data_IF_826144171200
#
_entry.id   IF_826144171200
#
_cell.length_a   1.000
_cell.length_b   1.000
_cell.length_c   1.000
_cell.angle_alpha   90.00
_cell.angle_beta   90.00
_cell.angle_gamma   90.00
#
_symmetry.space_group_name_H-M   'P 1'
#
loop_
_entity.id
_entity.type
_entity.pdbx_description
1 polymer ?
#
# COMPACT_ATOMS: atom_id res chain seq x y z
N UNK A 1 22.87 6.01 28.87
CA UNK A 1 21.75 6.13 28.77
C UNK A 1 21.50 7.35 27.89
N UNK A 2 21.21 6.67 26.49
CA UNK A 2 20.43 7.90 25.66
C UNK A 2 18.64 7.08 24.95
N UNK A 3 17.75 7.86 25.54
CA UNK A 3 16.46 7.69 25.21
C UNK A 3 16.21 7.61 23.62
N UNK A 4 16.33 6.63 23.06
CA UNK A 4 15.57 6.81 21.80
C UNK A 4 14.54 7.10 21.48
N UNK A 5 13.85 8.04 20.76
CA UNK A 5 12.52 8.65 21.08
C UNK A 5 12.14 8.27 19.19
N UNK A 6 10.70 7.58 19.70
CA UNK A 6 9.85 6.91 18.51
C UNK A 6 9.52 8.64 17.63
N UNK A 7 10.08 8.74 16.51
CA UNK A 7 9.45 8.86 14.98
C UNK A 7 7.94 8.30 14.87
N UNK A 8 7.16 9.63 14.11
CA UNK A 8 6.00 8.91 13.70
C UNK A 8 6.34 8.85 11.99
N UNK A 9 5.24 7.76 12.01
CA UNK A 9 5.33 7.42 10.29
C UNK A 9 4.03 8.42 9.55
N UNK A 10 4.91 8.29 8.24
CA UNK A 10 4.49 9.77 7.19
C UNK A 10 2.93 8.64 7.20
N UNK A 11 1.86 9.59 7.42
CA UNK A 11 0.43 8.99 7.07
C UNK A 11 -0.06 9.25 6.09
N UNK A 12 -0.60 8.13 5.62
CA UNK A 12 -1.76 8.37 4.16
C UNK A 12 -2.83 9.05 4.50
N UNK A 13 -3.33 9.91 3.10
CA UNK A 13 -5.04 11.02 3.75
C UNK A 13 -5.33 9.64 3.95
N UNK A 14 -5.96 9.88 5.48
CA UNK A 14 -7.00 9.34 6.29
C UNK A 14 -8.49 9.95 6.42
N UNK A 15 -9.28 9.54 5.10
CA UNK A 15 -11.13 10.57 5.69
C UNK A 15 -11.08 10.20 6.85
N UNK A 16 -12.15 11.10 7.70
CA UNK A 16 -12.23 11.24 8.78
C UNK A 16 -12.86 9.72 9.62
N UNK A 17 -12.11 9.37 10.34
CA UNK A 17 -12.69 8.46 11.59
C UNK A 17 -13.56 8.61 12.40
N UNK A 18 -14.70 8.72 12.23
CA UNK A 18 -15.59 9.24 13.51
C UNK A 18 -15.42 7.68 14.59
N UNK A 19 -15.57 8.39 16.06
CA UNK A 19 -15.18 7.12 16.72
C UNK A 19 -16.62 5.79 16.70
N UNK A 20 -16.28 4.58 16.70
CA UNK A 20 -17.30 3.61 16.39
C UNK A 20 -17.02 2.40 15.46
N UNK A 21 -15.95 1.86 16.53
CA UNK A 21 -15.56 -0.36 16.30
C UNK A 21 -16.39 -1.13 15.73
N UNK A 22 -18.19 -0.86 16.36
CA UNK A 22 -18.87 -1.74 15.93
C UNK A 22 -19.48 -0.95 14.57
N UNK A 23 -20.21 -0.01 14.16
CA UNK A 23 -20.79 0.08 12.96
C UNK A 23 -20.04 0.28 12.33
N UNK A 24 -18.37 1.13 11.91
CA UNK A 24 -17.49 1.00 10.34
C UNK A 24 -17.36 -0.19 10.12
N UNK A 25 -17.80 -1.67 10.79
CA UNK A 25 -17.33 -3.05 10.08
C UNK A 25 -18.98 -3.51 9.37
N UNK A 26 -19.71 -3.16 9.97
CA UNK A 26 -21.39 -3.18 9.29
C UNK A 26 -21.05 -2.52 8.10
N UNK A 27 -21.02 -1.26 7.91
CA UNK A 27 -20.86 0.11 6.60
C UNK A 27 -20.24 -0.49 5.72
N UNK A 28 -18.79 -0.90 6.20
CA UNK A 28 -17.78 -1.36 5.10
C UNK A 28 -18.39 -2.90 4.23
N UNK A 29 -18.55 -3.96 4.93
CA UNK A 29 -19.70 -5.10 4.44
C UNK A 29 -20.82 -4.44 3.54
N UNK A 30 -21.86 -3.07 4.24
CA UNK A 30 -22.85 -3.29 3.54
C UNK A 30 -22.34 -1.77 1.66
N UNK A 31 -21.16 -1.37 2.41
CA UNK A 31 -20.56 -0.70 0.76
C UNK A 31 -20.59 -1.67 0.06
N UNK A 32 -19.61 -3.03 0.29
CA UNK A 32 -19.14 -3.94 -0.46
C UNK A 32 -20.07 -4.37 -1.13
N UNK A 33 -21.16 -5.27 -0.30
CA UNK A 33 -22.35 -5.75 -0.74
C UNK A 33 -22.74 -5.11 -1.70
N UNK A 34 -22.93 -3.78 -2.05
CA UNK A 34 -24.31 -2.75 -2.48
C UNK A 34 -23.22 -2.38 -3.92
N UNK A 35 -21.60 -1.86 -3.87
CA UNK A 35 -21.27 -2.51 -5.54
C UNK A 35 -21.49 -3.65 -5.70
N UNK A 36 -20.91 -5.03 -4.98
CA UNK A 36 -21.06 -5.87 -6.02
C UNK A 36 -23.05 -6.05 -6.52
N UNK A 37 -23.65 -6.22 -5.69
CA UNK A 37 -25.38 -5.83 -6.56
C UNK A 37 -25.34 -4.84 -7.38
N UNK A 38 -24.58 -3.77 -7.46
CA UNK A 38 -24.81 -3.30 -8.78
C UNK A 38 -24.15 -3.54 -9.99
N UNK A 39 -22.42 -3.92 -9.77
CA UNK A 39 -22.35 -4.80 -10.69
C UNK A 39 -23.11 -6.17 -11.67
N UNK A 40 -23.17 -7.11 -10.25
CA UNK A 40 -24.19 -7.72 -10.96
C UNK A 40 -25.14 -7.93 -11.43
N UNK A 41 -25.99 -6.54 -11.66
CA UNK A 41 -27.08 -5.88 -12.51
C UNK A 41 -26.79 -5.86 -14.15
N UNK A 42 -25.22 -5.08 -13.56
CA UNK A 42 -24.66 -5.01 -15.38
C UNK A 42 -24.54 -6.17 -15.98
N UNK A 43 -23.89 -6.77 -15.34
CA UNK A 43 -22.80 -7.96 -16.31
C UNK A 43 -23.19 -9.42 -15.99
N UNK A 44 -23.84 -10.11 -15.42
CA UNK A 44 -24.79 -11.45 -15.24
C UNK A 44 -25.80 -11.67 -15.10
N UNK A 45 -27.23 -10.59 -15.24
CA UNK A 45 -28.55 -10.68 -14.73
C UNK A 45 -28.40 -11.26 -13.27
N UNK A 46 -29.98 -11.44 -13.08
CA UNK A 46 -30.40 -11.58 -11.44
C UNK A 46 -29.95 -13.24 -11.12
N UNK A 47 -28.64 -13.01 -10.87
CA UNK A 47 -27.98 -14.23 -9.82
C UNK A 47 -26.98 -14.32 -8.54
N UNK A 48 -26.60 -14.54 -8.17
CA UNK A 48 -25.18 -15.03 -7.10
C UNK A 48 -24.04 -14.62 -7.86
N UNK A 49 -23.57 -13.63 -7.43
CA UNK A 49 -22.18 -13.47 -8.34
C UNK A 49 -21.32 -14.26 -7.60
N UNK A 50 -20.43 -15.40 -8.43
CA UNK A 50 -19.25 -15.53 -7.87
C UNK A 50 -18.31 -14.74 -7.82
N UNK A 51 -17.96 -14.10 -6.97
CA UNK A 51 -17.58 -12.41 -7.12
C UNK A 51 -15.60 -13.03 -7.17
N UNK A 52 -15.21 -14.47 -7.00
CA UNK A 52 -13.63 -15.03 -7.11
C UNK A 52 -13.80 -14.97 -9.05
N UNK A 53 -14.44 -15.61 -9.60
CA UNK A 53 -14.33 -15.61 -11.02
C UNK A 53 -15.08 -14.13 -11.78
N UNK A 54 -16.03 -13.33 -11.17
CA UNK A 54 -16.23 -12.09 -11.73
C UNK A 54 -14.79 -11.19 -11.35
N UNK A 55 -13.91 -10.90 -10.53
CA UNK A 55 -12.76 -10.65 -9.98
C UNK A 55 -11.70 -11.30 -11.33
N UNK A 56 -11.60 -12.55 -11.50
CA UNK A 56 -10.92 -13.05 -12.76
C UNK A 56 -11.08 -12.61 -14.21
N UNK A 57 -12.46 -12.22 -14.64
CA UNK A 57 -12.96 -12.21 -15.83
C UNK A 57 -12.64 -10.61 -15.99
N UNK A 58 -13.25 -9.76 -14.80
CA UNK A 58 -12.33 -8.28 -14.58
C UNK A 58 -11.41 -8.07 -15.30
N UNK A 59 -10.33 -8.29 -14.67
CA UNK A 59 -8.75 -8.50 -14.69
C UNK A 59 -8.36 -9.09 -16.18
N UNK A 60 -8.94 -9.73 -16.45
CA UNK A 60 -8.79 -10.77 -18.08
C UNK A 60 -9.14 -10.01 -18.83
N UNK A 61 -10.37 -8.81 -19.07
CA UNK A 61 -11.26 -8.26 -19.77
C UNK A 61 -10.09 -6.69 -19.96
N UNK A 62 -9.70 -6.39 -19.27
CA UNK A 62 -8.87 -5.36 -18.55
C UNK A 62 -7.64 -5.07 -19.70
N UNK A 63 -6.58 -6.54 -19.17
CA UNK A 63 -5.59 -6.97 -19.69
C UNK A 63 -5.96 -6.78 -21.54
N UNK A 64 -7.04 -7.57 -22.08
CA UNK A 64 -7.08 -7.41 -23.37
C UNK A 64 -7.44 -6.03 -24.39
N UNK A 65 -7.68 -5.29 -23.08
CA UNK A 65 -7.76 -3.82 -23.94
C UNK A 65 -6.68 -2.79 -23.66
N UNK A 66 -5.76 -2.93 -22.86
CA UNK A 66 -4.28 -2.64 -22.82
C UNK A 66 -3.11 -3.36 -22.86
N UNK A 67 -1.87 -2.19 -22.66
CA UNK A 67 -0.78 -2.65 -22.67
C UNK A 67 -0.56 -3.23 -21.83
N UNK A 68 0.27 -4.59 -22.26
CA UNK A 68 0.72 -5.48 -20.92
C UNK A 68 1.15 -4.50 -19.63
N UNK A 69 0.57 -4.98 -18.32
CA UNK A 69 1.19 -4.49 -17.45
C UNK A 69 2.47 -5.50 -17.01
N UNK A 70 3.50 -4.58 -16.63
CA UNK A 70 4.99 -4.56 -16.04
C UNK A 70 4.83 -5.74 -14.76
N UNK A 71 4.03 -5.43 -13.71
CA UNK A 71 4.08 -6.22 -13.18
C UNK A 71 2.88 -7.64 -12.81
N UNK A 72 3.24 -8.48 -13.50
CA UNK A 72 2.71 -9.89 -13.26
C UNK A 72 1.20 -9.80 -13.49
N UNK A 73 0.32 -10.67 -15.16
CA UNK A 73 -0.73 -10.37 -15.18
C UNK A 73 -1.92 -11.14 -14.17
N UNK A 74 -1.21 -11.83 -13.72
CA UNK A 74 -2.50 -13.19 -12.66
C UNK A 74 -2.45 -12.03 -11.53
N UNK A 75 -3.95 -12.40 -11.09
CA UNK A 75 -4.29 -12.15 -9.91
C UNK A 75 -3.49 -13.27 -8.94
N UNK A 76 -3.10 -13.04 -7.59
CA UNK A 76 -2.25 -13.92 -6.98
C UNK A 76 -3.45 -13.72 -5.10
N UNK A 77 -3.40 -15.40 -5.14
CA UNK A 77 -3.93 -15.28 -3.26
C UNK A 77 -2.64 -15.99 -2.56
N UNK A 78 -3.19 -15.85 -1.61
CA UNK A 78 -2.47 -15.88 -0.72
C UNK A 78 -2.78 -16.29 0.58
N UNK A 79 -3.01 -17.91 1.00
CA UNK A 79 -3.95 -18.01 2.45
C UNK A 79 -2.48 -17.97 3.01
N UNK A 80 -2.54 -17.31 4.91
CA UNK A 80 -2.33 -17.19 6.08
C UNK A 80 -2.42 -18.61 6.48
N UNK A 81 -0.50 -18.88 6.25
CA UNK A 81 -0.26 -20.18 7.40
C UNK A 81 -1.06 -20.53 8.60
N UNK A 82 -2.60 -20.84 8.65
CA UNK A 82 -3.19 -21.13 9.98
C UNK A 82 -3.84 -22.33 9.84
N UNK A 83 -3.68 -23.16 11.16
CA UNK A 83 -4.58 -24.53 11.32
C UNK A 83 -5.87 -23.82 11.40
N UNK A 84 -6.10 -22.80 12.26
CA UNK A 84 -7.42 -22.90 12.88
C UNK A 84 -8.04 -21.49 12.22
N UNK A 85 -9.06 -21.80 12.63
CA UNK A 85 -10.05 -20.47 12.16
C UNK A 85 -9.96 -19.34 13.45
N UNK A 86 -10.01 -17.98 13.07
CA UNK A 86 -10.33 -17.45 11.99
C UNK A 86 -9.37 -17.27 10.76
N UNK A 87 -9.98 -17.75 9.30
CA UNK A 87 -8.59 -17.53 8.36
C UNK A 87 -8.84 -16.41 7.85
N UNK A 88 -7.42 -16.42 7.48
CA UNK A 88 -6.99 -15.01 6.68
C UNK A 88 -6.41 -15.35 4.78
N UNK A 89 -7.37 -14.63 3.71
CA UNK A 89 -6.23 -14.65 2.76
C UNK A 89 -6.20 -13.12 2.27
N UNK A 90 -5.08 -13.52 1.72
CA UNK A 90 -4.83 -11.76 0.78
C UNK A 90 -4.75 -12.07 -0.23
N UNK A 91 -5.33 -11.30 -1.21
CA UNK A 91 -5.44 -11.15 -2.81
C UNK A 91 -4.28 -9.47 -3.82
N UNK A 92 -3.61 -9.90 -4.25
CA UNK A 92 -2.54 -9.14 -4.65
C UNK A 92 -3.18 -9.08 -6.55
N UNK A 93 -3.27 -8.10 -6.46
CA UNK A 93 -4.25 -7.16 -8.01
C UNK A 93 -3.03 -7.31 -9.04
N UNK A 94 -3.15 -7.32 -10.30
CA UNK A 94 -1.74 -6.67 -11.17
C UNK A 94 -2.09 -5.44 -10.89
N UNK A 95 -0.71 -5.25 -11.29
CA UNK A 95 -0.20 -3.10 -10.29
C UNK A 95 0.05 -3.35 -9.16
N UNK A 96 -0.04 -4.64 -8.48
CA UNK A 96 0.87 -4.82 -7.27
C UNK A 96 -0.23 -4.39 -5.72
N UNK A 97 -1.69 -3.49 -6.21
CA UNK A 97 -2.24 -3.44 -4.77
C UNK A 97 -2.94 -4.73 -4.39
N UNK A 98 -2.88 -4.44 -3.26
CA UNK A 98 -3.18 -5.67 -2.10
C UNK A 98 -4.53 -5.89 -0.91
N UNK A 99 -5.39 -6.75 -0.66
CA UNK A 99 -6.59 -6.98 -0.04
C UNK A 99 -6.48 -8.00 0.31
N UNK A 100 -7.10 -8.02 1.70
CA UNK A 100 -7.36 -9.60 2.12
C UNK A 100 -8.78 -9.50 3.01
N UNK A 101 -9.48 -10.30 3.52
CA UNK A 101 -10.34 -11.19 4.28
C UNK A 101 -10.80 -9.71 5.26
N UNK A 102 -11.70 -8.58 5.11
CA UNK A 102 -11.72 -8.24 6.15
C UNK A 102 -12.81 -8.56 7.42
N UNK A 103 -13.08 -9.88 7.27
CA UNK A 103 -14.21 -10.21 8.41
C UNK A 103 -13.64 -11.91 8.92
N UNK A 104 -14.10 -12.20 9.99
CA UNK A 104 -13.68 -13.78 10.43
C UNK A 104 -14.39 -13.93 9.84
N UNK A 105 -13.82 -15.23 8.78
CA UNK A 105 -14.01 -16.21 8.28
C UNK A 105 -13.93 -17.66 8.77
N UNK A 106 -14.68 -18.51 8.87
CA UNK A 106 -14.45 -19.77 9.53
C UNK A 106 -13.70 -21.14 8.09
N UNK A 107 -14.17 -20.88 7.24
CA UNK A 107 -13.14 -21.85 6.34
C UNK A 107 -11.78 -20.62 5.39
N UNK A 108 -11.12 -21.49 4.63
CA UNK A 108 -10.10 -20.98 3.83
C UNK A 108 -11.08 -20.26 2.62
N UNK A 109 -11.96 -21.29 2.45
CA UNK A 109 -12.73 -20.46 0.83
C UNK A 109 -13.26 -19.15 1.45
N UNK A 110 -14.11 -19.16 2.37
CA UNK A 110 -14.87 -18.27 2.98
C UNK A 110 -13.67 -16.73 2.71
N UNK A 111 -12.32 -16.82 3.42
CA UNK A 111 -11.56 -16.06 3.65
C UNK A 111 -10.66 -15.29 2.29
N UNK A 112 -11.03 -16.43 1.26
CA UNK A 112 -10.64 -16.28 -0.10
C UNK A 112 -11.67 -15.32 -0.72
N UNK A 113 -13.20 -15.95 -0.53
CA UNK A 113 -13.74 -15.19 -1.13
C UNK A 113 -13.88 -13.88 -0.81
N UNK A 114 -13.97 -13.59 0.73
CA UNK A 114 -13.82 -12.32 1.30
C UNK A 114 -12.76 -11.30 0.55
N UNK A 115 -11.63 -11.68 0.90
CA UNK A 115 -10.29 -10.80 -0.09
C UNK A 115 -11.15 -10.77 -1.43
N UNK A 116 -11.63 -11.55 -2.39
CA UNK A 116 -12.34 -11.11 -3.77
C UNK A 116 -13.06 -10.65 -3.35
N UNK A 117 -14.01 -9.85 -2.73
CA UNK A 117 -15.27 -9.24 -2.74
C UNK A 117 -14.62 -7.52 -2.75
N UNK A 118 -13.46 -7.71 -1.51
CA UNK A 118 -13.15 -5.87 -1.52
C UNK A 118 -11.85 -5.62 -2.62
N UNK A 119 -11.34 -6.78 -3.47
CA UNK A 119 -10.70 -6.51 -4.36
C UNK A 119 -11.37 -6.17 -6.00
N UNK A 120 -12.62 -7.08 -6.12
CA UNK A 120 -13.34 -6.48 -6.95
C UNK A 120 -13.93 -5.34 -6.80
N UNK A 121 -14.67 -4.55 -5.43
CA UNK A 121 -15.16 -3.60 -5.36
C UNK A 121 -14.06 -2.35 -5.92
N UNK A 122 -12.76 -2.62 -5.16
CA UNK A 122 -11.67 -1.56 -5.56
C UNK A 122 -11.41 -1.53 -7.12
N UNK A 123 -11.41 -2.80 -7.78
CA UNK A 123 -10.87 -2.74 -9.18
C UNK A 123 -11.91 -2.08 -10.08
N UNK A 124 -13.29 -2.32 -10.02
CA UNK A 124 -14.66 -1.58 -10.58
C UNK A 124 -14.55 -0.44 -10.07
N UNK A 125 -14.36 0.01 -8.74
CA UNK A 125 -14.37 1.74 -8.33
C UNK A 125 -13.30 2.22 -8.95
N UNK A 126 -11.86 2.03 -8.91
CA UNK A 126 -10.96 2.45 -9.98
C UNK A 126 -10.89 3.09 -11.32
N UNK A 127 -11.73 2.14 -12.00
CA UNK A 127 -12.08 2.66 -13.43
C UNK A 127 -12.78 3.45 -13.91
N UNK A 128 -13.21 3.93 -12.80
CA UNK A 128 -14.11 5.91 -12.85
C UNK A 128 -13.48 6.47 -13.26
N UNK A 129 -13.43 7.14 -14.20
CA UNK A 129 -12.38 8.68 -14.29
C UNK A 129 -12.61 9.80 -13.53
N UNK A 130 -13.05 9.75 -12.64
CA UNK A 130 -12.78 10.37 -11.85
C UNK A 130 -12.01 9.78 -10.25
N UNK A 131 -11.52 8.72 -10.82
CA UNK A 131 -10.44 7.95 -9.99
C UNK A 131 -9.02 7.93 -10.46
N UNK A 132 -8.63 8.46 -11.73
CA UNK A 132 -7.91 8.85 -12.20
C UNK A 132 -6.88 10.17 -11.50
N UNK A 133 -5.29 10.19 -11.77
CA UNK A 133 -5.02 11.13 -11.51
C UNK A 133 -5.18 12.22 -12.40
N UNK A 134 -5.55 13.27 -11.80
CA UNK A 134 -5.86 14.32 -12.96
C UNK A 134 -5.02 16.02 -12.48
N UNK A 135 -4.94 16.98 -13.27
CA UNK A 135 -4.54 18.40 -12.63
C UNK A 135 -4.79 19.01 -11.23
N UNK A 136 -5.97 18.51 -11.26
CA UNK A 136 -7.09 19.41 -10.24
C UNK A 136 -6.58 18.42 -8.65
N UNK A 137 -6.35 17.11 -8.90
CA UNK A 137 -6.07 15.89 -7.47
C UNK A 137 -4.77 16.45 -7.73
N UNK A 138 -3.66 16.43 -8.41
CA UNK A 138 -2.10 16.52 -8.04
C UNK A 138 -1.91 17.91 -7.16
N UNK A 139 -2.52 19.23 -7.81
CA UNK A 139 -2.94 20.35 -7.03
C UNK A 139 -3.52 20.29 -5.54
N UNK A 140 -4.17 19.41 -5.50
CA UNK A 140 -4.98 19.27 -3.94
C UNK A 140 -4.29 18.11 -3.07
N UNK A 141 -3.48 17.35 -3.87
CA UNK A 141 -2.77 16.11 -3.25
C UNK A 141 -1.41 17.08 -2.19
N UNK A 142 -0.82 17.77 -3.52
CA UNK A 142 0.54 18.21 -3.37
C UNK A 142 0.59 20.13 -1.89
N UNK A 143 -0.90 20.75 -2.04
CA UNK A 143 -1.11 21.05 -0.91
C UNK A 143 -1.39 20.25 0.10
N UNK A 144 -1.92 19.55 0.68
CA UNK A 144 -2.40 18.67 1.49
C UNK A 144 -0.44 18.25 2.20
N UNK A 145 -0.13 17.73 1.32
CA UNK A 145 1.28 17.30 1.27
C UNK A 145 2.39 18.81 1.84
N UNK A 146 1.90 19.81 1.46
CA UNK A 146 2.47 21.07 2.04
C UNK A 146 2.31 21.13 3.32
N UNK A 147 0.65 21.12 3.75
CA UNK A 147 0.37 21.44 4.97
C UNK A 147 0.59 20.91 6.14
N UNK A 148 1.00 19.60 5.43
CA UNK A 148 1.72 18.20 6.45
C UNK A 148 2.86 18.55 6.96
N UNK A 149 3.89 18.87 6.05
CA UNK A 149 5.26 19.03 6.11
C UNK A 149 5.35 19.82 6.84
N UNK A 150 4.21 21.38 6.72
CA UNK A 150 4.52 22.49 7.59
C UNK A 150 4.18 22.16 8.97
N UNK A 151 3.54 21.82 9.31
CA UNK A 151 3.00 21.40 10.80
C UNK A 151 4.39 20.04 11.42
N UNK A 152 4.58 19.46 10.37
CA UNK A 152 6.04 18.76 10.58
C UNK A 152 7.17 19.53 11.80
N UNK A 153 7.64 20.37 10.32
CA UNK A 153 8.51 21.50 10.75
C UNK A 153 8.20 22.28 11.85
N UNK A 154 6.88 23.04 12.22
CA UNK A 154 6.21 23.51 13.51
C UNK A 154 6.69 22.17 14.79
N UNK A 155 6.13 21.55 14.87
CA UNK A 155 6.50 19.78 15.78
C UNK A 155 8.13 19.91 15.68
N UNK A 156 8.96 20.06 14.85
CA UNK A 156 10.23 19.98 15.17
C UNK A 156 11.38 21.43 15.55
N UNK A 157 10.29 22.12 15.70
CA UNK A 157 11.23 23.35 15.93
C UNK A 157 12.48 23.70 14.68
N UNK A 158 12.78 23.25 13.51
CA UNK A 158 13.56 23.52 12.64
C UNK A 158 13.23 24.79 11.96
N UNK A 159 13.53 25.48 11.75
CA UNK A 159 13.91 26.92 11.36
C UNK A 159 14.50 26.61 9.89
N UNK A 160 13.25 26.62 8.63
CA UNK A 160 13.80 26.52 7.69
C UNK A 160 12.42 26.50 6.25
N UNK A 161 11.62 27.59 6.26
CA UNK A 161 10.48 27.62 5.50
C UNK A 161 10.63 28.39 4.57
N UNK A 162 10.87 27.70 2.77
CA UNK A 162 11.17 28.30 1.69
C UNK A 162 9.55 28.18 1.06
N UNK A 163 9.38 29.85 0.60
CA UNK A 163 7.95 30.00 0.10
C UNK A 163 7.22 29.68 -0.77
N UNK A 164 7.99 28.40 -1.49
CA UNK A 164 7.83 28.23 -3.07
C UNK A 164 8.07 26.48 -3.14
N UNK A 165 7.88 25.48 -1.99
CA UNK A 165 8.92 24.42 -2.05
C UNK A 165 8.15 23.30 -2.95
N UNK A 166 6.68 23.43 -3.31
CA UNK A 166 6.65 22.61 -4.19
C UNK A 166 6.78 22.35 -5.49
N UNK A 167 7.55 23.31 -5.95
CA UNK A 167 7.54 23.88 -7.47
C UNK A 167 9.44 23.14 -7.65
N UNK A 168 9.55 23.27 -6.67
CA UNK A 168 11.23 23.29 -6.26
C UNK A 168 11.33 21.22 -6.51
N UNK A 169 12.30 20.57 -7.81
CA UNK A 169 11.88 19.00 -7.81
C UNK A 169 12.66 18.95 -6.27
N UNK A 170 13.83 19.15 -5.92
CA UNK A 170 14.67 18.84 -4.72
C UNK A 170 14.00 19.32 -3.62
N UNK A 171 12.88 19.47 -3.41
CA UNK A 171 12.12 19.37 -1.58
C UNK A 171 11.34 17.60 -1.70
N UNK A 172 10.65 17.20 -0.58
CA UNK A 172 9.88 15.99 -0.54
C UNK A 172 8.80 16.70 -1.29
N UNK A 173 8.25 17.34 -1.15
CA UNK A 173 7.06 18.21 -2.20
C UNK A 173 6.69 18.04 -3.66
N UNK A 174 8.31 18.67 -4.02
CA UNK A 174 8.16 18.81 -5.17
C UNK A 174 8.19 17.41 -5.78
N UNK A 175 9.00 16.48 -5.57
CA UNK A 175 9.33 15.27 -5.70
C UNK A 175 7.98 14.26 -5.79
N UNK A 176 7.26 14.63 -5.00
CA UNK A 176 5.80 14.70 -4.55
C UNK A 176 5.43 14.68 -5.96
N UNK A 177 5.08 16.14 -6.09
CA UNK A 177 4.32 16.79 -7.18
C UNK A 177 4.77 15.99 -8.44
N UNK A 178 5.98 15.88 -9.00
CA UNK A 178 6.24 15.19 -10.16
C UNK A 178 5.96 13.84 -10.32
N UNK A 179 6.15 13.19 -9.09
CA UNK A 179 5.42 11.41 -9.79
C UNK A 179 4.24 11.74 -9.62
N UNK A 180 3.16 12.53 -9.13
CA UNK A 180 1.90 12.70 -9.65
C UNK A 180 1.93 12.98 -10.72
N UNK A 181 2.20 14.33 -11.36
CA UNK A 181 2.03 14.43 -12.79
C UNK A 181 2.78 13.34 -13.67
N UNK A 182 3.76 12.78 -13.41
CA UNK A 182 4.59 11.72 -14.54
C UNK A 182 3.45 10.42 -14.75
N UNK A 183 2.61 10.18 -14.14
CA UNK A 183 1.30 9.39 -14.00
C UNK A 183 0.02 10.18 -13.77
N UNK A 184 -0.03 11.23 -15.01
CA UNK A 184 -1.19 11.34 -14.76
C UNK A 184 -2.06 10.56 -15.73
N UNK A 185 -3.61 10.84 -15.90
CA UNK A 185 -4.32 9.66 -17.01
C UNK A 185 -4.32 7.69 -16.26
N UNK A 186 -3.45 7.80 -15.16
CA UNK A 186 -3.05 6.37 -14.64
C UNK A 186 -4.08 6.11 -13.19
N UNK A 187 -4.90 5.10 -13.13
CA UNK A 187 -5.59 4.60 -11.73
C UNK A 187 -4.80 5.05 -10.65
N UNK A 188 -5.16 5.18 -9.32
CA UNK A 188 -4.29 4.91 -7.99
C UNK A 188 -4.37 3.46 -7.83
N UNK A 189 -4.31 2.46 -8.34
CA UNK A 189 -3.70 1.26 -8.18
C UNK A 189 -2.65 0.94 -9.10
N UNK A 190 -2.93 1.59 -10.16
CA UNK A 190 -1.55 1.44 -11.21
C UNK A 190 -0.76 2.14 -10.56
N UNK A 191 -0.85 3.67 -9.60
CA UNK A 191 0.37 4.14 -9.26
C UNK A 191 0.75 3.60 -8.21
N UNK A 192 0.28 2.53 -7.23
CA UNK A 192 0.13 1.68 -5.98
C UNK A 192 1.45 1.32 -6.08
N UNK A 193 2.19 0.62 -6.72
CA UNK A 193 3.24 0.11 -6.93
C UNK A 193 4.46 1.14 -6.52
N UNK A 194 4.43 2.11 -7.43
CA UNK A 194 5.53 3.08 -6.74
C UNK A 194 5.60 3.84 -5.79
N UNK A 195 4.24 3.98 -5.59
CA UNK A 195 3.70 4.76 -3.48
C UNK A 195 4.48 3.87 -2.99
N UNK A 196 4.06 2.33 -2.76
CA UNK A 196 4.55 1.60 -1.96
C UNK A 196 6.33 1.03 -2.32
N UNK A 197 6.90 1.61 -3.11
CA UNK A 197 8.20 1.14 -3.09
C UNK A 197 8.81 2.51 -2.80
N UNK A 198 8.45 4.09 -2.57
CA UNK A 198 8.85 5.05 -2.27
C UNK A 198 8.59 5.03 -0.58
N UNK A 199 7.35 4.29 -0.56
CA UNK A 199 7.12 3.93 1.02
C UNK A 199 7.88 3.25 2.24
N UNK A 200 8.32 1.91 1.66
CA UNK A 200 9.50 0.75 1.79
C UNK A 200 10.76 1.40 1.66
N UNK A 201 11.45 2.57 0.90
CA UNK A 201 12.75 2.83 0.60
C UNK A 201 13.09 4.06 2.06
N UNK A 202 11.39 4.70 2.20
CA UNK A 202 11.48 5.62 3.18
C UNK A 202 11.66 4.84 4.84
N UNK A 203 10.42 4.15 4.95
CA UNK A 203 10.66 2.88 6.11
C UNK A 203 12.09 2.67 6.35
N UNK A 204 12.27 1.44 5.66
CA UNK A 204 13.81 1.16 5.31
C UNK A 204 15.18 2.08 5.18
N UNK A 205 14.94 3.02 5.51
CA UNK A 205 16.02 4.07 5.57
C UNK A 205 16.93 3.92 4.26
N UNK A 206 16.37 3.75 2.91
CA UNK A 206 17.10 3.47 2.15
C UNK A 206 17.65 5.58 1.24
N UNK A 207 16.22 5.81 1.19
CA UNK A 207 16.16 7.18 0.60
C UNK A 207 17.13 8.04 1.57
N UNK A 208 17.32 7.73 3.09
CA UNK A 208 18.11 8.41 3.68
C UNK A 208 19.70 8.42 3.61
N UNK A 209 20.10 6.82 2.96
CA UNK A 209 21.38 6.63 2.51
C UNK A 209 21.87 7.15 1.63
N UNK A 210 20.85 7.09 0.67
CA UNK A 210 20.93 7.62 -0.95
C UNK A 210 21.32 8.96 -0.92
N UNK A 211 20.20 10.03 -0.19
CA UNK A 211 20.42 11.08 -0.12
C UNK A 211 22.17 11.73 1.12
N UNK A 212 22.23 10.57 1.69
CA UNK A 212 23.29 11.06 2.38
C UNK A 212 25.19 10.61 1.55
N UNK A 213 24.58 9.66 0.35
CA UNK A 213 25.61 9.75 -0.69
C UNK A 213 25.52 10.47 -1.68
N UNK A 214 24.48 11.40 -1.36
CA UNK A 214 24.58 12.79 -2.59
C UNK A 214 23.48 12.39 -3.94
N UNK A 215 22.81 11.35 -4.25
CA UNK A 215 21.78 10.94 -5.10
C UNK A 215 20.75 12.34 -5.10
N UNK A 216 20.51 12.50 -6.08
CA UNK A 216 19.43 13.59 -6.39
C UNK A 216 17.97 13.12 -5.91
N UNK A 217 17.32 13.49 -5.93
CA UNK A 217 15.73 13.21 -6.21
C UNK A 217 15.00 12.81 -7.60
N UNK A 218 15.79 13.46 -8.06
CA UNK A 218 15.65 12.72 -9.94
C UNK A 218 16.23 11.63 -9.98
N UNK A 219 17.28 11.46 -10.00
CA UNK A 219 17.95 9.80 -10.50
C UNK A 219 17.28 8.97 -9.20
N UNK A 220 16.78 9.25 -8.32
CA UNK A 220 16.14 8.05 -7.17
C UNK A 220 14.88 7.70 -7.97
N UNK A 221 14.02 9.15 -8.58
CA UNK A 221 13.11 8.69 -9.40
C UNK A 221 13.36 7.65 -10.24
N UNK A 222 13.59 7.95 -11.03
CA UNK A 222 14.60 7.63 -12.51
C UNK A 222 14.80 6.11 -12.09
N UNK A 223 15.14 5.78 -11.29
CA UNK A 223 16.07 4.63 -10.89
C UNK A 223 14.52 3.43 -10.55
N UNK A 224 13.77 4.32 -9.70
CA UNK A 224 12.21 2.90 -9.32
C UNK A 224 10.97 3.35 -9.98
N UNK A 225 11.15 4.34 -11.28
CA UNK A 225 10.06 4.50 -11.98
C UNK A 225 9.75 3.63 -12.45
N UNK A 226 10.40 2.41 -13.17
CA UNK A 226 9.86 1.28 -13.51
C UNK A 226 10.44 -0.23 -12.56
N UNK A 227 10.65 0.12 -11.68
CA UNK A 227 10.96 -1.13 -10.96
C UNK A 227 9.72 -1.43 -10.30
N UNK A 228 9.91 -2.98 -9.89
CA UNK A 228 8.71 -3.80 -9.19
C UNK A 228 9.14 -3.57 -7.99
N UNK A 229 7.99 -4.65 -6.96
CA UNK A 229 8.31 -5.09 -5.40
C UNK A 229 8.50 -6.16 -6.00
N UNK A 230 9.77 -7.03 -6.52
CA UNK A 230 10.26 -8.50 -6.50
C UNK A 230 11.04 -9.58 -5.70
N UNK A 231 11.64 -9.98 -5.27
CA UNK A 231 12.28 -10.89 -4.49
C UNK A 231 13.81 -10.23 -4.67
N UNK A 232 13.96 -10.06 -5.57
CA UNK A 232 15.38 -9.27 -5.04
C UNK A 232 15.18 -8.01 -4.33
N UNK A 233 14.31 -7.27 -4.33
CA UNK A 233 14.28 -5.98 -3.54
C UNK A 233 13.75 -6.20 -2.43
N UNK A 234 13.12 -7.39 -1.95
CA UNK A 234 12.65 -7.95 -0.72
C UNK A 234 13.65 -8.23 0.13
N UNK A 235 14.83 -9.01 -0.93
CA UNK A 235 16.29 -9.65 -0.09
C UNK A 235 17.44 -8.83 0.15
N UNK A 236 17.25 -7.71 -0.54
CA UNK A 236 17.87 -6.05 -0.28
C UNK A 236 17.75 -5.68 1.11
N UNK A 237 16.17 -5.09 1.01
CA UNK A 237 15.88 -4.74 2.14
C UNK A 237 15.75 -5.72 3.27
N UNK A 238 15.89 -6.91 3.39
CA UNK A 238 16.36 -7.99 4.37
C UNK A 238 17.37 -7.66 4.77
N UNK A 239 18.03 -7.68 4.14
CA UNK A 239 19.38 -7.38 4.58
C UNK A 239 19.73 -6.18 5.34
N UNK A 240 19.45 -5.48 4.71
CA UNK A 240 19.46 -3.85 5.68
C UNK A 240 18.80 -4.35 6.88
N UNK A 241 17.85 -4.65 7.22
CA UNK A 241 17.38 -5.00 8.88
C UNK A 241 18.34 -5.75 9.33
N UNK A 242 18.68 -7.21 8.58
CA UNK A 242 19.51 -8.03 9.47
C UNK A 242 21.25 -7.23 9.92
N UNK A 243 21.50 -6.27 9.37
CA UNK A 243 22.52 -5.52 9.40
C UNK A 243 22.08 -4.65 10.68
N UNK A 244 20.27 -3.64 11.21
CA UNK A 244 21.16 -3.05 12.13
C UNK A 244 20.36 -3.89 13.32
N UNK A 245 19.63 -5.55 13.23
CA UNK A 245 19.55 -6.54 13.93
C UNK A 245 21.05 -6.87 14.74
N UNK A 246 22.13 -6.61 14.43
CA UNK A 246 23.22 -6.68 14.90
C UNK A 246 23.92 -5.52 15.64
N UNK A 247 23.78 -4.43 14.93
CA UNK A 247 23.78 -3.21 15.83
C UNK A 247 22.74 -2.71 17.22
N UNK A 248 21.46 -3.44 17.11
CA UNK A 248 20.42 -3.41 18.08
C UNK A 248 19.69 -4.84 17.88
N UNK A 249 20.37 -5.53 18.90
CA UNK A 249 19.46 -6.93 19.28
C UNK A 249 17.79 -6.33 19.68
N UNK A 250 16.92 -7.52 19.02
CA UNK A 250 15.31 -7.33 18.72
C UNK A 250 14.87 -6.47 18.25
N UNK A 251 15.93 -5.55 17.61
CA UNK A 251 15.17 -4.42 16.68
C UNK A 251 13.60 -5.18 15.29
N UNK A 252 14.36 -6.25 14.93
CA UNK A 252 13.01 -6.83 13.55
C UNK A 252 12.46 -7.56 14.73
N UNK A 253 12.32 -8.16 15.32
CA UNK A 253 10.96 -8.88 16.33
C UNK A 253 10.00 -7.53 16.74
N UNK A 254 10.75 -6.67 17.28
CA UNK A 254 9.82 -5.56 17.32
C UNK A 254 9.26 -5.03 16.26
N UNK A 255 9.79 -4.89 15.28
CA UNK A 255 9.52 -4.10 13.87
C UNK A 255 8.16 -4.99 13.37
N UNK A 256 8.12 -6.51 13.35
CA UNK A 256 7.70 -7.69 13.08
C UNK A 256 6.41 -7.35 13.62
N UNK A 257 5.96 -7.20 14.70
CA UNK A 257 5.31 -7.39 15.95
C UNK A 257 4.75 -5.48 15.10
N UNK A 258 4.89 -4.59 15.10
CA UNK A 258 4.06 -3.72 14.91
C UNK A 258 3.63 -3.88 13.40
N UNK A 259 4.43 -4.12 12.07
CA UNK A 259 3.65 -4.51 10.86
C UNK A 259 2.59 -5.78 10.97
N UNK A 260 2.91 -6.66 12.10
CA UNK A 260 1.73 -7.42 12.30
C UNK A 260 0.45 -6.59 12.25
N UNK A 261 0.57 -5.89 13.29
CA UNK A 261 -0.86 -5.21 14.32
C UNK A 261 -1.10 -4.18 13.26
N UNK A 262 -0.58 -3.92 12.51
CA UNK A 262 -0.65 -2.47 11.29
C UNK A 262 -1.38 -3.05 10.03
N UNK A 263 -0.95 -4.08 9.87
CA UNK A 263 -1.55 -4.92 9.03
C UNK A 263 -3.04 -5.60 9.10
N UNK A 264 -3.05 -5.94 10.15
CA UNK A 264 -4.41 -6.10 10.56
C UNK A 264 -5.49 -5.15 10.81
N UNK A 265 -5.20 -4.27 11.59
CA UNK A 265 -6.18 -3.23 11.93
C UNK A 265 -6.18 -2.65 10.14
N UNK A 266 -5.27 -2.40 9.20
CA UNK A 266 -6.23 -1.82 7.78
C UNK A 266 -6.75 -2.93 7.75
N UNK A 267 -6.05 -3.91 7.71
CA UNK A 267 -7.11 -5.18 6.18
C UNK A 267 -8.15 -5.46 7.61
N UNK A 268 -8.78 -5.45 8.43
CA UNK A 268 -10.40 -5.31 9.44
C UNK A 268 -10.40 -4.24 8.91
N UNK A 269 -10.21 -2.75 8.36
CA UNK A 269 -10.88 -1.56 7.86
C UNK A 269 -10.65 -1.75 6.54
N UNK A 270 -10.76 -2.99 5.45
CA UNK A 270 -10.73 -2.41 4.10
C UNK A 270 -9.59 -1.49 3.27
N UNK A 271 -8.73 -1.78 4.22
CA UNK A 271 -7.92 -0.27 3.39
C UNK A 271 -6.88 -1.43 2.50
N UNK A 272 -6.10 -0.70 1.86
CA UNK A 272 -4.94 -1.11 0.70
C UNK A 272 -3.98 -1.78 1.64
N UNK A 273 -3.67 -2.93 1.37
CA UNK A 273 -2.76 -3.41 1.94
C UNK A 273 -1.11 -4.18 1.47
N UNK A 274 -1.16 -3.66 1.05
CA UNK A 274 0.54 -3.92 0.12
C UNK A 274 1.35 -3.29 1.14
N UNK A 275 1.37 -1.86 1.23
CA UNK A 275 2.69 -1.61 2.16
C UNK A 275 2.70 -2.32 3.42
N UNK A 276 1.63 -2.31 4.58
CA UNK A 276 2.15 -2.94 5.83
C UNK A 276 2.27 -4.73 5.54
N UNK A 277 1.41 -5.22 4.30
CA UNK A 277 2.24 -6.35 4.01
C UNK A 277 3.20 -6.90 3.46
N UNK A 278 4.34 -5.89 3.00
CA UNK A 278 5.83 -6.03 2.36
C UNK A 278 6.44 -5.57 3.65
N UNK A 279 6.23 -4.98 4.29
CA UNK A 279 6.53 -4.99 5.52
C UNK A 279 7.25 -5.88 6.43
N UNK A 280 6.22 -6.73 7.10
CA UNK A 280 5.75 -7.89 7.40
C UNK A 280 6.34 -9.15 6.35
N UNK A 281 6.38 -8.93 5.36
CA UNK A 281 7.02 -9.92 4.66
C UNK A 281 8.50 -9.91 4.71
N UNK A 282 9.10 -8.95 4.17
CA UNK A 282 10.58 -8.10 4.54
C UNK A 282 10.79 -9.03 6.09
N UNK A 283 10.71 -8.55 7.07
CA UNK A 283 11.13 -8.40 8.29
C UNK A 283 10.92 -10.20 8.84
N UNK A 284 9.76 -10.69 8.01
CA UNK A 284 9.92 -12.28 8.28
C UNK A 284 10.87 -12.67 7.51
N UNK A 285 11.51 -12.37 5.94
CA UNK A 285 12.73 -13.07 5.43
C UNK A 285 13.79 -12.87 6.22
N UNK A 286 13.69 -11.62 6.64
CA UNK A 286 14.92 -11.20 7.63
C UNK A 286 15.07 -11.89 8.79
N UNK A 287 13.90 -11.72 9.78
CA UNK A 287 13.94 -12.93 10.64
C UNK A 287 14.37 -14.48 10.82
N UNK A 288 13.91 -15.10 9.47
CA UNK A 288 14.43 -16.53 8.70
C UNK A 288 15.50 -16.54 8.56
N UNK A 289 16.11 -15.73 7.85
CA UNK A 289 17.46 -15.69 7.78
C UNK A 289 18.37 -15.54 9.22
N UNK A 290 18.12 -14.79 9.94
CA UNK A 290 18.94 -14.98 11.58
C UNK A 290 18.79 -16.20 12.08
N UNK A 291 17.47 -16.37 11.70
CA UNK A 291 17.39 -18.00 12.56
C UNK A 291 18.22 -19.33 12.02
N UNK A 292 18.70 -19.01 10.96
CA UNK A 292 19.77 -19.86 10.37
C UNK A 292 20.80 -20.04 10.59
N UNK A 293 21.25 -18.66 11.22
CA UNK A 293 23.03 -17.96 11.83
C UNK A 293 22.74 -18.81 13.06
#
# INVERSE_FOLDING_TARGET
>A
MATTREQPSIGTPHLPAGSGAHPAKSVLKEAVDAVLNSFAKHTHGYGRVNVIEALQEFWQMKESREVPLKSGSAILYEPEASEKPPYVCFVTLPGGSCFGSFQPCPTKAEAKRSAAKIALMNSVFNEHPSRKITDDFVESAVKEAESTEAQVVLKRRTMNLSVDSSRDPTTGVGAFRFMLESNKGKSMLEFQDLMTIFQLLHWNGSLKAMRDRNCSRQEVLEHYSDRTIDDEMRSQMALDWISREQEQQGLIKRELDKACKELDQCRLSGRELRFPKEKRDILRLAWNQIGKV
#
